data_IF_220747033017
#
_entry.id   IF_220747033017
#
_cell.length_a   1.000
_cell.length_b   1.000
_cell.length_c   1.000
_cell.angle_alpha   90.00
_cell.angle_beta   90.00
_cell.angle_gamma   90.00
#
_symmetry.space_group_name_H-M   'P 1'
#
loop_
_entity.id
_entity.type
_entity.pdbx_description
1 polymer ?
#
# COMPACT_ATOMS: atom_id res chain seq x y z
N UNK A 1 13.82 7.89 5.49
CA UNK A 1 12.76 7.41 6.08
C UNK A 1 12.93 8.01 7.26
N UNK A 2 13.98 7.87 8.39
CA UNK A 2 14.22 8.19 9.45
C UNK A 2 14.22 9.61 9.68
N UNK A 3 15.10 9.91 8.94
CA UNK A 3 15.19 11.88 9.05
C UNK A 3 14.03 12.50 8.64
N UNK A 4 13.09 12.20 7.68
CA UNK A 4 11.75 12.39 7.22
C UNK A 4 11.15 12.53 8.38
N UNK A 5 11.14 11.31 9.19
CA UNK A 5 9.98 11.14 10.31
C UNK A 5 10.63 11.75 11.60
N UNK A 6 11.84 11.85 11.59
CA UNK A 6 12.29 13.04 12.49
C UNK A 6 11.74 14.74 12.20
N UNK A 7 12.09 15.04 10.88
CA UNK A 7 11.39 16.57 10.78
C UNK A 7 10.00 16.47 10.66
N UNK A 8 9.04 15.56 10.45
CA UNK A 8 7.41 15.11 10.64
C UNK A 8 7.23 15.25 11.60
N UNK A 9 8.31 14.91 12.80
CA UNK A 9 7.44 14.86 14.25
C UNK A 9 6.42 16.03 14.80
N UNK A 10 6.69 17.10 14.56
CA UNK A 10 5.95 17.93 15.19
C UNK A 10 4.47 17.53 14.71
N UNK A 11 4.02 17.18 13.23
CA UNK A 11 3.03 16.63 12.62
C UNK A 11 1.92 15.68 13.45
N UNK A 12 3.04 14.74 14.47
CA UNK A 12 2.07 14.52 15.22
C UNK A 12 1.28 14.72 15.90
N UNK A 13 1.13 15.71 16.70
CA UNK A 13 0.42 17.02 17.41
C UNK A 13 -1.09 16.94 16.58
N UNK A 14 -0.89 17.40 14.78
CA UNK A 14 -1.54 17.68 14.19
C UNK A 14 -2.57 17.12 13.88
N UNK A 15 -3.96 17.24 13.13
CA UNK A 15 -4.46 16.39 12.70
C UNK A 15 -4.47 15.47 11.85
N UNK A 16 -4.90 13.93 11.60
CA UNK A 16 -4.93 13.02 11.30
C UNK A 16 -4.20 13.40 9.24
N UNK A 17 -5.17 14.22 8.84
CA UNK A 17 -5.39 14.76 7.79
C UNK A 17 -4.12 15.32 7.38
N UNK A 18 -2.96 15.72 8.18
CA UNK A 18 -1.99 16.77 7.92
C UNK A 18 -0.95 15.26 8.02
N UNK A 19 -0.99 14.48 8.88
CA UNK A 19 0.09 13.42 8.74
C UNK A 19 -0.30 12.80 7.24
N UNK A 20 -1.33 12.69 6.95
CA UNK A 20 -1.57 11.72 5.85
C UNK A 20 -0.99 12.62 4.30
N UNK A 21 -1.03 13.52 4.48
CA UNK A 21 -0.23 15.11 3.22
C UNK A 21 1.27 14.22 3.72
N UNK A 22 1.86 13.89 4.83
CA UNK A 22 2.97 13.51 4.92
C UNK A 22 3.55 12.44 4.06
N UNK A 23 2.46 11.56 3.90
CA UNK A 23 2.24 10.30 3.52
C UNK A 23 2.84 9.97 2.15
N UNK A 24 2.09 11.26 0.98
CA UNK A 24 1.89 11.68 -0.16
C UNK A 24 3.34 12.25 -0.42
N UNK A 25 3.62 13.07 0.35
CA UNK A 25 4.75 14.20 0.30
C UNK A 25 5.82 12.30 0.23
N UNK A 26 5.97 12.00 1.36
CA UNK A 26 7.13 10.63 1.10
C UNK A 26 6.89 9.82 -0.33
N UNK A 27 6.00 9.69 -0.75
CA UNK A 27 5.94 9.18 -1.97
C UNK A 27 5.89 9.94 -3.27
N UNK A 28 6.11 11.28 -3.54
CA UNK A 28 6.58 12.09 -4.15
C UNK A 28 8.19 11.99 -4.40
N UNK A 29 8.81 12.89 -2.98
CA UNK A 29 10.24 12.87 -2.82
C UNK A 29 10.63 11.40 -3.29
N UNK A 30 10.28 10.21 -3.12
CA UNK A 30 10.77 8.64 -3.27
C UNK A 30 11.12 8.93 -4.50
N UNK A 31 9.71 9.25 -5.59
CA UNK A 31 9.98 9.42 -7.15
C UNK A 31 11.05 10.26 -7.20
N UNK A 32 10.87 11.69 -7.01
CA UNK A 32 12.28 12.57 -7.36
C UNK A 32 13.53 11.75 -7.36
N UNK A 33 13.78 11.51 -6.17
CA UNK A 33 15.22 10.70 -5.61
C UNK A 33 15.16 9.66 -6.60
N UNK A 34 14.53 8.29 -6.77
CA UNK A 34 14.53 7.50 -7.93
C UNK A 34 14.69 7.79 -9.21
N UNK A 35 14.81 9.13 -9.99
CA UNK A 35 14.45 9.92 -11.12
C UNK A 35 15.96 10.52 -10.88
N UNK A 36 16.09 11.37 -10.07
CA UNK A 36 17.91 11.70 -9.90
C UNK A 36 18.58 10.77 -9.52
N UNK A 37 18.99 10.01 -8.83
CA UNK A 37 20.00 9.18 -8.88
C UNK A 37 20.21 8.36 -9.22
N UNK A 38 18.90 7.64 -9.76
CA UNK A 38 18.61 6.48 -10.56
C UNK A 38 18.61 6.95 -12.42
N UNK A 39 18.23 7.70 -12.58
CA UNK A 39 17.68 8.04 -13.96
C UNK A 39 16.38 7.17 -14.10
N UNK A 40 15.51 6.85 -13.13
CA UNK A 40 14.69 6.22 -13.56
C UNK A 40 13.10 6.79 -13.72
N UNK A 41 13.26 6.54 -15.18
CA UNK A 41 11.14 6.88 -15.49
C UNK A 41 10.32 5.89 -14.26
N UNK A 42 9.00 6.81 -14.19
CA UNK A 42 8.06 6.27 -13.55
C UNK A 42 6.66 6.45 -14.35
N UNK A 43 5.84 5.55 -14.74
CA UNK A 43 5.20 5.45 -15.90
C UNK A 43 3.81 4.95 -14.71
N UNK A 44 2.58 5.31 -14.93
CA UNK A 44 1.44 5.16 -14.15
C UNK A 44 0.42 5.12 -15.81
N UNK A 45 -0.51 3.87 -15.82
CA UNK A 45 -0.85 3.42 -17.33
C UNK A 45 -2.44 2.67 -16.33
N UNK A 46 -3.45 3.44 -16.72
CA UNK A 46 -4.82 2.94 -16.46
C UNK A 46 -5.52 3.54 -15.94
N UNK A 47 -5.00 4.85 -15.73
CA UNK A 47 -6.05 5.93 -14.89
C UNK A 47 -7.48 5.50 -14.86
N UNK A 48 -7.79 5.69 -16.23
CA UNK A 48 -9.30 5.76 -17.10
C UNK A 48 -10.05 4.61 -15.72
N UNK A 49 -9.25 3.95 -15.11
CA UNK A 49 -9.71 2.40 -14.44
C UNK A 49 -10.21 2.41 -13.05
N UNK A 50 -9.32 3.71 -12.43
CA UNK A 50 -9.74 4.01 -11.45
C UNK A 50 -11.14 4.43 -10.69
N UNK A 51 -11.34 3.62 -9.42
CA UNK A 51 -12.74 3.71 -9.39
C UNK A 51 -12.98 4.81 -8.58
N UNK A 52 -14.12 6.09 -8.69
CA UNK A 52 -14.07 7.29 -8.54
C UNK A 52 -15.83 6.85 -7.51
N UNK A 53 -16.73 6.61 -7.96
CA UNK A 53 -18.16 6.31 -7.60
C UNK A 53 -18.70 5.42 -6.37
N UNK A 54 -17.67 4.41 -6.05
CA UNK A 54 -17.96 3.39 -5.35
C UNK A 54 -17.01 3.15 -3.83
N UNK A 55 -17.06 2.20 -2.88
CA UNK A 55 -15.81 1.87 -2.08
C UNK A 55 -15.20 0.54 -2.67
N UNK A 56 -13.97 0.80 -2.45
CA UNK A 56 -13.16 -0.16 -3.39
C UNK A 56 -12.19 -0.46 -2.35
N UNK A 57 -11.26 -1.67 -2.99
CA UNK A 57 -9.68 -2.00 -2.17
C UNK A 57 -9.10 -2.42 -3.33
N UNK A 58 -7.66 -1.74 -3.35
CA UNK A 58 -7.04 -2.39 -4.25
C UNK A 58 -5.87 -3.49 -3.97
N UNK A 59 -6.00 -4.24 -5.03
CA UNK A 59 -4.96 -5.33 -4.50
C UNK A 59 -3.99 -5.26 -5.54
N UNK A 60 -2.92 -4.90 -5.12
CA UNK A 60 -1.40 -4.78 -5.78
C UNK A 60 -0.26 -5.71 -5.36
N UNK A 61 0.37 -6.07 -6.25
CA UNK A 61 1.72 -6.63 -6.83
C UNK A 61 2.68 -5.78 -5.64
N UNK A 62 3.71 -6.73 -5.05
CA UNK A 62 4.23 -6.18 -3.89
C UNK A 62 5.93 -6.87 -4.40
N UNK A 63 6.83 -6.01 -4.92
CA UNK A 63 7.79 -5.96 -5.40
C UNK A 63 9.27 -5.43 -4.43
N UNK A 64 7.87 -4.46 -3.82
CA UNK A 64 9.57 -2.89 -3.37
C UNK A 64 9.28 -2.14 -2.24
N UNK A 65 9.67 -1.76 -1.81
CA UNK A 65 9.11 -0.45 -0.66
C UNK A 65 8.81 0.72 -1.17
N UNK A 66 8.77 0.78 -2.58
CA UNK A 66 8.32 2.20 -3.49
C UNK A 66 6.89 2.40 -3.77
N UNK A 67 6.04 1.10 -3.97
CA UNK A 67 5.07 1.10 -4.29
C UNK A 67 3.87 1.53 -2.74
N UNK A 68 4.57 0.92 -1.58
CA UNK A 68 4.17 2.05 -0.23
C UNK A 68 3.97 3.45 -0.44
N UNK A 69 4.71 3.65 -0.98
CA UNK A 69 4.91 5.35 -0.74
C UNK A 69 4.31 5.82 -2.09
N UNK A 70 4.54 5.37 -3.17
CA UNK A 70 3.69 6.06 -4.20
C UNK A 70 2.46 5.51 -4.70
N UNK A 71 2.42 4.46 -4.22
CA UNK A 71 0.60 4.34 -4.33
C UNK A 71 -0.20 5.19 -3.44
N UNK A 72 -0.04 6.27 -2.32
CA UNK A 72 -0.33 6.85 -1.41
C UNK A 72 -0.85 7.77 -3.00
N UNK A 73 0.16 8.36 -3.45
CA UNK A 73 0.21 9.63 -4.69
C UNK A 73 -1.09 9.10 -5.34
N UNK A 74 -1.11 7.71 -5.81
CA UNK A 74 -1.72 7.40 -7.04
C UNK A 74 -3.26 7.80 -6.65
N UNK A 75 -3.65 6.76 -5.43
CA UNK A 75 -4.95 6.39 -4.75
C UNK A 75 -5.27 7.73 -3.70
N UNK A 76 -6.09 8.05 -3.43
CA UNK A 76 -6.39 8.91 -2.29
C UNK A 76 -5.95 8.60 -0.70
N UNK A 77 -4.51 8.19 -0.67
CA UNK A 77 -3.78 7.71 0.00
C UNK A 77 -4.85 6.43 0.94
N UNK A 78 -4.40 5.26 0.87
CA UNK A 78 -5.03 4.61 0.97
C UNK A 78 -4.96 3.96 2.37
N UNK A 79 -5.77 2.91 2.84
CA UNK A 79 -5.76 2.72 4.71
C UNK A 79 -4.45 1.21 4.33
N UNK A 80 -3.52 0.93 4.74
CA UNK A 80 -2.87 0.13 4.57
C UNK A 80 -3.10 -1.32 5.58
N UNK A 81 -3.30 -2.41 5.11
CA UNK A 81 -2.91 -3.86 5.93
C UNK A 81 -1.53 -4.17 5.61
N UNK A 82 -1.22 -3.93 6.84
CA UNK A 82 0.40 -4.08 7.21
C UNK A 82 0.76 -5.29 8.40
N UNK A 83 2.49 -5.82 8.66
CA UNK A 83 2.62 -6.39 9.42
C UNK A 83 2.35 -6.05 10.65
N UNK A 84 1.88 -6.34 12.03
CA UNK A 84 1.84 -6.15 13.38
C UNK A 84 3.43 -6.05 13.95
N UNK A 85 4.48 -6.68 12.96
CA UNK A 85 5.98 -5.44 13.50
C UNK A 85 6.31 -4.09 13.30
N UNK A 86 5.81 -3.82 12.25
CA UNK A 86 5.79 -2.20 11.77
C UNK A 86 5.58 -1.40 12.50
N UNK A 87 4.45 -1.91 13.27
CA UNK A 87 3.94 -1.13 14.65
C UNK A 87 4.94 -0.96 15.27
N UNK A 88 5.52 -1.53 15.85
CA UNK A 88 7.01 -1.75 16.63
C UNK A 88 7.84 -0.68 16.77
N UNK A 89 8.40 -0.20 15.52
CA UNK A 89 9.51 0.04 15.31
C UNK A 89 9.42 1.70 15.74
N UNK A 90 10.05 2.57 16.29
CA UNK A 90 10.26 4.04 16.79
C UNK A 90 9.46 5.37 15.53
N UNK A 91 8.92 6.05 16.15
CA UNK A 91 8.64 7.48 14.81
C UNK A 91 7.72 6.45 13.83
N UNK A 92 7.94 5.73 13.45
CA UNK A 92 7.69 5.34 11.92
C UNK A 92 6.09 4.26 11.91
N UNK A 93 6.39 3.54 13.64
CA UNK A 93 4.63 2.97 13.94
C UNK A 93 4.37 3.72 14.27
N UNK A 94 4.73 4.64 15.01
CA UNK A 94 3.48 5.84 15.07
C UNK A 94 2.82 6.52 14.27
N UNK A 95 3.49 6.94 13.00
CA UNK A 95 2.75 7.36 11.70
C UNK A 95 1.89 6.70 11.25
N UNK A 96 2.09 5.33 11.36
CA UNK A 96 1.32 4.49 10.66
C UNK A 96 -0.11 3.89 11.45
N UNK A 97 0.22 4.02 12.95
CA UNK A 97 -1.12 4.08 13.67
C UNK A 97 -1.89 5.13 13.32
N UNK A 98 -1.07 6.63 13.25
CA UNK A 98 -1.84 7.43 13.47
C UNK A 98 -2.86 7.91 12.06
N UNK A 99 -2.10 7.20 10.68
CA UNK A 99 -2.83 7.43 9.64
C UNK A 99 -3.96 6.21 9.49
N UNK A 100 -4.35 5.26 10.41
CA UNK A 100 -5.10 4.34 10.85
C UNK A 100 -4.76 3.49 9.78
N UNK A 101 -3.35 2.66 9.57
CA UNK A 101 -3.45 1.29 9.44
C UNK A 101 -3.55 0.56 9.71
N UNK A 102 -4.19 -0.30 9.44
CA UNK A 102 -4.30 -2.21 10.17
C UNK A 102 -3.61 -3.10 9.96
N UNK A 103 -3.22 -3.46 11.25
CA UNK A 103 -2.39 -4.57 11.32
C UNK A 103 -2.61 -6.26 11.48
N UNK A 104 -2.17 -6.89 11.06
CA UNK A 104 -2.57 -8.06 10.62
C UNK A 104 -1.11 -8.69 11.32
N UNK A 105 -1.30 -10.03 12.17
CA UNK A 105 -0.58 -10.72 12.49
C UNK A 105 -0.03 -12.15 11.14
N UNK A 106 1.08 -12.32 10.46
CA UNK A 106 0.71 -13.21 9.40
C UNK A 106 1.18 -14.44 10.32
N UNK A 107 1.01 -15.69 9.51
CA UNK A 107 1.80 -17.06 10.17
C UNK A 107 0.95 -17.55 11.24
N UNK A 108 0.00 -16.83 12.27
CA UNK A 108 -0.31 -17.34 13.26
C UNK A 108 -2.32 -17.24 13.06
N UNK A 109 -3.16 -18.78 13.61
CA UNK A 109 -4.25 -18.16 14.05
C UNK A 109 -4.17 -16.91 15.54
N UNK A 110 -4.22 -16.12 15.53
CA UNK A 110 -4.02 -15.52 16.65
C UNK A 110 -5.39 -14.62 17.30
N UNK A 111 -5.41 -14.79 18.35
CA UNK A 111 -6.65 -13.85 19.04
C UNK A 111 -6.54 -12.22 18.58
N UNK A 112 -4.84 -12.02 18.49
CA UNK A 112 -5.21 -10.82 17.91
C UNK A 112 -5.87 -10.25 16.17
N UNK A 113 -6.11 -11.12 15.73
CA UNK A 113 -6.55 -11.19 14.32
C UNK A 113 -8.43 -11.52 14.51
N UNK A 114 -8.72 -11.83 15.87
CA UNK A 114 -10.06 -12.17 16.03
C UNK A 114 -10.58 -10.41 15.96
N UNK A 115 -11.39 -10.16 14.93
CA UNK A 115 -12.35 -9.03 14.96
C UNK A 115 -11.26 -8.34 13.78
N UNK A 116 -10.23 -8.58 12.81
CA UNK A 116 -9.78 -7.67 11.66
C UNK A 116 -10.46 -7.41 10.66
N UNK A 117 -11.45 -8.22 10.41
CA UNK A 117 -12.56 -8.12 9.63
C UNK A 117 -13.72 -7.23 10.10
N UNK A 118 -14.06 -6.95 11.14
CA UNK A 118 -14.93 -5.61 11.71
C UNK A 118 -13.82 -4.30 11.77
N UNK A 119 -12.64 -4.31 12.18
CA UNK A 119 -11.73 -3.09 11.91
C UNK A 119 -11.54 -2.91 10.26
N UNK A 120 -11.47 -3.74 9.89
CA UNK A 120 -11.78 -3.43 8.25
C UNK A 120 -12.75 -2.93 7.54
N UNK A 121 -14.05 -3.85 7.84
CA UNK A 121 -15.07 -2.87 7.58
C UNK A 121 -15.38 -1.69 8.40
N UNK A 122 -14.83 -1.09 9.24
CA UNK A 122 -15.20 -0.17 9.88
C UNK A 122 -14.63 1.43 9.53
N UNK A 123 -13.10 0.80 9.17
CA UNK A 123 -12.24 1.61 8.63
C UNK A 123 -12.62 2.15 7.27
N UNK A 124 -13.09 1.14 6.33
CA UNK A 124 -13.46 1.16 4.77
C UNK A 124 -15.09 1.83 5.26
N UNK A 125 -15.70 2.06 5.82
CA UNK A 125 -17.12 2.40 6.25
C UNK A 125 -16.88 3.95 6.70
N UNK A 126 -16.11 3.90 7.32
CA UNK A 126 -15.97 5.60 7.91
C UNK A 126 -15.19 6.29 7.39
N UNK A 127 -14.78 6.04 6.19
CA UNK A 127 -13.03 6.68 5.40
C UNK A 127 -13.75 6.37 3.58
N UNK A 128 -13.60 7.76 3.37
CA UNK A 128 -13.81 7.79 1.54
C UNK A 128 -12.02 7.74 1.42
N UNK A 129 -11.30 6.53 1.74
CA UNK A 129 -9.78 5.85 1.58
C UNK A 129 -10.16 4.96 1.36
N UNK A 130 -9.61 4.02 0.03
CA UNK A 130 -9.59 3.03 -0.12
C UNK A 130 -8.35 1.78 0.35
N UNK A 131 -8.97 0.87 0.62
CA UNK A 131 -7.80 -0.21 1.35
C UNK A 131 -6.74 -0.55 0.51
N UNK A 132 -5.52 -0.91 0.98
CA UNK A 132 -4.35 -1.62 -0.24
C UNK A 132 -4.29 -2.88 0.30
N UNK A 133 -4.38 -3.86 0.10
CA UNK A 133 -3.68 -5.28 0.28
C UNK A 133 -2.73 -5.83 -0.63
N UNK A 134 -1.60 -6.37 -0.11
CA UNK A 134 -0.62 -7.26 -1.15
C UNK A 134 -0.66 -8.24 -1.13
N UNK A 135 -1.73 -9.16 -2.02
CA UNK A 135 -1.78 -10.60 -1.79
C UNK A 135 -0.50 -11.65 -1.77
N UNK A 136 0.25 -11.28 -2.70
CA UNK A 136 1.51 -12.01 -1.69
C UNK A 136 1.83 -12.12 -0.77
N UNK A 137 1.11 -11.13 0.41
CA UNK A 137 1.72 -11.32 1.82
C UNK A 137 3.22 -10.82 2.14
N UNK A 138 4.14 -10.59 0.92
CA UNK A 138 5.53 -10.17 1.14
C UNK A 138 5.62 -9.61 0.05
N UNK A 139 7.12 -9.20 -0.35
CA UNK A 139 7.97 -8.50 -1.29
C UNK A 139 8.35 -9.69 -2.44
N UNK A 140 7.99 -9.98 -3.46
CA UNK A 140 8.74 -11.01 -4.27
C UNK A 140 9.92 -10.52 -5.69
N UNK A 141 10.52 -11.57 -5.68
CA UNK A 141 11.19 -10.68 -6.77
C UNK A 141 10.42 -10.63 -7.72
N UNK A 142 10.77 -10.06 -9.58
CA UNK A 142 9.59 -9.37 -10.05
C UNK A 142 9.37 -10.98 -10.78
N UNK A 143 10.54 -12.32 -10.83
CA UNK A 143 10.31 -13.72 -11.79
C UNK A 143 9.39 -14.60 -10.67
N UNK A 144 9.31 -14.32 -9.39
CA UNK A 144 8.51 -14.84 -8.53
C UNK A 144 7.05 -15.12 -8.73
N UNK A 145 6.38 -16.01 -8.47
CA UNK A 145 4.83 -16.42 -9.00
C UNK A 145 4.05 -17.09 -7.82
N UNK A 146 3.96 -17.34 -6.66
CA UNK A 146 3.84 -17.93 -5.49
C UNK A 146 2.41 -17.77 -5.55
N UNK A 147 1.29 -19.02 -5.45
CA UNK A 147 0.26 -18.38 -4.89
C UNK A 147 -0.50 -17.57 -3.69
N UNK A 148 -1.35 -16.90 -4.14
CA UNK A 148 -1.96 -15.40 -3.68
C UNK A 148 -2.31 -16.21 -2.30
N UNK A 149 -2.38 -15.28 -1.20
CA UNK A 149 -2.53 -15.42 0.20
C UNK A 149 -4.05 -15.13 0.05
N UNK A 150 -5.11 -16.21 0.70
CA UNK A 150 -6.89 -15.86 0.92
C UNK A 150 -6.98 -14.80 1.28
N UNK A 151 -6.22 -13.86 2.10
CA UNK A 151 -6.59 -12.55 2.37
C UNK A 151 -7.16 -11.83 1.89
N UNK A 152 -6.79 -11.70 0.33
CA UNK A 152 -7.66 -10.84 -0.29
C UNK A 152 -8.87 -11.67 -0.69
N UNK A 153 -9.10 -12.48 -1.04
CA UNK A 153 -10.50 -13.28 -1.27
C UNK A 153 -11.16 -12.66 -0.55
N UNK A 154 -10.69 -12.82 1.23
CA UNK A 154 -11.81 -12.77 2.31
C UNK A 154 -12.25 -11.39 2.18
N UNK A 155 -11.27 -10.28 2.14
CA UNK A 155 -11.97 -9.10 1.94
C UNK A 155 -13.18 -9.39 1.16
N UNK A 156 -12.70 -9.24 -0.29
CA UNK A 156 -13.78 -9.31 -1.33
C UNK A 156 -14.98 -9.83 -0.63
N UNK A 157 -15.05 -11.10 -0.68
CA UNK A 157 -16.41 -11.55 0.39
C UNK A 157 -16.79 -11.13 1.51
N UNK A 158 -16.44 -10.53 2.38
CA UNK A 158 -16.78 -10.00 3.19
C UNK A 158 -17.51 -8.86 3.52
N UNK A 159 -16.73 -7.78 2.81
CA UNK A 159 -17.53 -6.94 2.37
C UNK A 159 -17.91 -6.01 1.18
N UNK A 160 -18.04 -7.28 0.54
CA UNK A 160 -18.82 -7.16 -0.79
C UNK A 160 -18.44 -5.58 -1.16
N UNK A 161 -17.22 -5.45 -1.56
CA UNK A 161 -16.87 -4.30 -2.27
C UNK A 161 -15.83 -4.66 -3.68
N UNK A 162 -16.07 -3.66 -4.38
CA UNK A 162 -14.95 -3.95 -6.02
C UNK A 162 -13.66 -4.15 -5.54
N UNK A 163 -12.88 -4.70 -6.33
CA UNK A 163 -11.55 -5.08 -6.19
C UNK A 163 -11.02 -4.19 -7.50
N UNK A 164 -9.95 -3.16 -6.89
CA UNK A 164 -9.32 -2.53 -8.35
C UNK A 164 -7.97 -3.10 -7.97
N UNK A 165 -7.13 -4.27 -9.07
CA UNK A 165 -5.99 -5.13 -9.23
C UNK A 165 -4.96 -3.45 -9.99
N UNK A 166 -3.85 -3.98 -9.63
CA UNK A 166 -2.60 -3.01 -9.72
C UNK A 166 -1.54 -4.08 -9.61
N UNK A 167 -1.00 -4.31 -11.31
CA UNK A 167 0.26 -4.85 -11.31
C UNK A 167 1.48 -3.40 -11.22
N UNK A 168 2.74 -4.02 -10.65
CA UNK A 168 3.58 -3.29 -10.41
C UNK A 168 5.09 -3.97 -11.10
N UNK A 169 6.05 -3.43 -11.51
CA UNK A 169 7.29 -4.28 -11.98
C UNK A 169 8.50 -3.43 -11.32
N UNK A 170 8.23 -2.79 -9.89
CA UNK A 170 9.06 -1.83 -9.15
C UNK A 170 10.68 -2.87 -8.59
N UNK A 171 10.40 -3.98 -8.50
CA UNK A 171 11.59 -5.24 -8.41
C UNK A 171 12.42 -5.07 -9.31
N UNK A 172 12.26 -4.56 -10.40
CA UNK A 172 13.77 -4.36 -11.48
C UNK A 172 14.69 -3.39 -10.79
N UNK A 173 13.81 -2.17 -10.28
CA UNK A 173 14.62 -1.02 -9.94
C UNK A 173 15.28 -1.02 -8.60
N UNK A 174 14.02 -1.62 -7.86
CA UNK A 174 14.30 -1.40 -6.17
C UNK A 174 14.02 -2.59 -5.71
N UNK A 175 14.47 -4.26 -5.84
CA UNK A 175 14.62 -5.52 -5.28
C UNK A 175 14.59 -5.47 -3.76
N UNK A 176 13.24 -6.19 -3.24
CA UNK A 176 13.80 -6.46 -1.79
C UNK A 176 15.27 -6.54 -1.57
N UNK A 177 15.79 -7.43 -1.80
CA UNK A 177 17.57 -7.57 -1.88
C UNK A 177 18.32 -7.11 -2.72
N UNK A 178 19.50 -6.80 -2.66
CA UNK A 178 20.22 -6.50 -3.70
C UNK A 178 20.17 -4.90 -3.64
N UNK A 179 21.12 -4.61 -4.65
CA UNK A 179 22.18 -3.50 -5.03
C UNK A 179 20.41 -2.46 -6.16
N UNK A 180 20.10 -1.43 -5.99
CA UNK A 180 19.01 -0.79 -6.79
C UNK A 180 19.70 -0.68 -8.25
N UNK A 181 18.92 -0.47 -9.30
CA UNK A 181 19.45 -0.59 -10.85
C UNK A 181 18.97 0.63 -11.06
N UNK A 182 19.76 1.65 -11.85
CA UNK A 182 19.52 2.75 -12.72
C UNK A 182 19.06 2.62 -14.21
N UNK A 183 18.77 3.95 -14.75
CA UNK A 183 18.64 3.54 -15.68
C UNK A 183 16.88 2.57 -16.65
N UNK A 184 16.57 2.10 -15.85
CA UNK A 184 14.79 1.54 -15.76
C UNK A 184 13.66 2.18 -15.46
N UNK A 185 12.89 1.47 -15.96
CA UNK A 185 11.50 2.14 -16.08
C UNK A 185 10.44 1.33 -14.56
N UNK A 186 9.86 2.05 -14.24
CA UNK A 186 8.70 1.72 -12.81
C UNK A 186 7.52 1.47 -13.78
N UNK A 187 7.06 0.37 -13.98
CA UNK A 187 5.00 0.83 -14.65
C UNK A 187 4.39 0.29 -13.63
N UNK A 188 3.29 1.12 -13.59
CA UNK A 188 2.26 1.02 -12.21
C UNK A 188 1.24 0.91 -13.24
N UNK A 189 0.04 -0.45 -13.41
CA UNK A 189 -0.81 -0.58 -14.73
C UNK A 189 -1.88 -1.24 -13.16
N UNK A 190 -2.72 -0.13 -13.17
CA UNK A 190 -4.18 0.26 -12.72
C UNK A 190 -5.21 -0.53 -13.74
N UNK A 191 -5.09 -1.72 -13.65
CA UNK A 191 -5.51 -2.62 -14.33
C UNK A 191 -7.83 -2.59 -14.45
N UNK A 192 -8.61 -3.14 -15.09
CA UNK A 192 -9.82 -2.85 -15.42
C UNK A 192 -10.38 -3.47 -13.42
N UNK A 193 -11.64 -2.83 -13.77
CA UNK A 193 -12.08 -2.95 -12.24
C UNK A 193 -12.52 -4.50 -12.21
N UNK A 194 -12.79 -5.54 -10.80
CA UNK A 194 -13.06 -6.44 -10.65
C UNK A 194 -14.21 -6.29 -9.92
N UNK A 195 -15.69 -6.10 -10.58
CA UNK A 195 -17.09 -5.77 -9.70
C UNK A 195 -17.49 -6.92 -8.52
N UNK A 196 -17.85 -6.19 -7.41
CA UNK A 196 -18.41 -6.89 -6.36
C UNK A 196 -19.58 -8.10 -6.72
N UNK A 197 -19.24 -9.12 -5.88
CA UNK A 197 -20.32 -10.16 -5.82
C UNK A 197 -19.98 -11.59 -7.30
N UNK A 198 -19.29 -11.47 -7.54
CA UNK A 198 -17.88 -12.56 -8.78
C UNK A 198 -17.96 -13.44 -7.41
N UNK A 199 -18.06 -14.94 -7.68
CA UNK A 199 -17.99 -16.34 -7.42
C UNK A 199 -16.74 -16.67 -7.68
#
# INVERSE_FOLDING_TARGET
IIIISIIFLPSFFLPRKIVIIGGKLMGFWTSICLRLFLSTKILVKGHENIITNEKFFIASSHQSMFETFFLQTVFNSPIFILKKELLTIPIFGWYLKKIGSISIKRDKISRDNLGFFNKVSKAVLNSNRPLLIFPQGTRLLPHERPPLKKGASKIYENLKIACQPVAINSGYVWPKKGKKQSGRTITISILPIIDKGLE
#
